data_IF_320252074352
#
_entry.id   IF_320252074352
#
_cell.length_a   1.000
_cell.length_b   1.000
_cell.length_c   1.000
_cell.angle_alpha   90.00
_cell.angle_beta   90.00
_cell.angle_gamma   90.00
#
_symmetry.space_group_name_H-M   'P 1'
#
loop_
_entity.id
_entity.type
_entity.pdbx_description
1 polymer ?
#
# COMPACT_ATOMS: atom_id res chain seq x y z
N UNK A 1 21.52 -2.45 -8.92
CA UNK A 1 20.71 -2.71 -7.86
C UNK A 1 21.37 -1.83 -7.24
N UNK A 2 21.20 -1.57 -5.37
CA UNK A 2 21.76 -1.23 -4.29
C UNK A 2 21.92 -1.80 -3.46
N UNK A 3 23.02 -2.23 -2.37
CA UNK A 3 22.90 -3.13 -1.49
C UNK A 3 23.21 -2.36 -0.67
N UNK A 4 22.74 -3.11 0.65
CA UNK A 4 21.71 -2.67 1.86
C UNK A 4 22.96 -3.75 2.96
N UNK A 5 23.16 -3.19 4.20
CA UNK A 5 24.05 -3.92 5.10
C UNK A 5 23.09 -3.80 5.83
N UNK A 6 22.82 -4.70 6.82
CA UNK A 6 21.53 -4.61 8.01
C UNK A 6 22.25 -5.38 9.30
N UNK A 7 22.44 -4.97 10.06
CA UNK A 7 22.83 -6.00 11.79
C UNK A 7 21.90 -6.28 12.17
N UNK A 8 21.81 -7.76 12.52
CA UNK A 8 20.76 -8.25 13.02
C UNK A 8 20.94 -9.22 14.00
N UNK A 9 20.33 -9.66 15.29
CA UNK A 9 20.80 -10.26 16.26
C UNK A 9 20.72 -11.61 15.61
N UNK A 10 21.78 -12.97 15.90
CA UNK A 10 22.35 -14.01 15.52
C UNK A 10 21.12 -14.94 15.49
N UNK A 11 20.21 -15.26 16.62
CA UNK A 11 19.07 -15.91 17.11
C UNK A 11 17.61 -15.33 16.48
N UNK A 12 17.49 -14.38 15.67
CA UNK A 12 16.72 -13.97 14.96
C UNK A 12 16.80 -14.07 13.25
N UNK A 13 18.44 -14.18 12.76
CA UNK A 13 18.44 -14.64 11.29
C UNK A 13 18.93 -16.07 11.70
N UNK A 14 19.43 -16.55 12.48
CA UNK A 14 18.66 -18.64 12.34
C UNK A 14 17.26 -19.02 12.58
N UNK A 15 16.39 -18.07 12.89
CA UNK A 15 14.97 -18.32 12.76
C UNK A 15 14.63 -17.97 11.59
N UNK A 16 15.16 -16.97 10.98
CA UNK A 16 14.11 -16.36 9.52
C UNK A 16 14.65 -16.93 8.53
N UNK A 17 16.50 -17.76 8.98
CA UNK A 17 16.73 -18.62 7.82
C UNK A 17 16.01 -20.05 7.93
N UNK A 18 15.53 -20.51 9.02
CA UNK A 18 14.48 -21.70 8.88
C UNK A 18 13.55 -21.20 8.49
N UNK A 19 13.06 -20.42 8.38
CA UNK A 19 11.10 -20.14 7.59
C UNK A 19 11.63 -19.98 6.48
N UNK A 20 12.84 -19.14 5.68
CA UNK A 20 13.08 -19.35 4.10
C UNK A 20 13.02 -20.39 4.04
N UNK A 21 13.88 -21.40 4.74
CA UNK A 21 13.81 -22.37 4.05
C UNK A 21 12.95 -23.80 3.76
N UNK A 22 11.87 -23.14 4.86
CA UNK A 22 10.52 -24.30 5.01
C UNK A 22 9.61 -23.46 3.62
N UNK A 23 9.56 -21.83 3.37
CA UNK A 23 8.79 -22.03 2.58
C UNK A 23 9.86 -21.74 0.82
N UNK A 24 10.80 -22.44 0.66
CA UNK A 24 11.40 -22.71 -0.41
C UNK A 24 12.11 -21.06 -0.86
N UNK A 25 12.57 -20.16 0.20
CA UNK A 25 12.88 -18.93 -0.27
C UNK A 25 14.27 -18.73 0.22
N UNK A 26 14.85 -16.87 -0.02
CA UNK A 26 15.73 -17.01 1.03
C UNK A 26 15.57 -15.44 1.44
N UNK A 27 16.49 -15.37 2.85
CA UNK A 27 16.39 -14.14 3.71
C UNK A 27 16.53 -12.80 2.85
N UNK A 28 16.99 -13.07 1.75
CA UNK A 28 17.05 -11.79 0.88
C UNK A 28 16.05 -11.71 0.18
N UNK A 29 15.68 -12.56 -0.24
CA UNK A 29 14.34 -12.44 -1.41
C UNK A 29 13.31 -11.82 -0.32
N UNK A 30 13.18 -12.44 0.73
CA UNK A 30 11.92 -12.11 1.84
C UNK A 30 12.03 -10.51 2.69
N UNK A 31 13.10 -10.00 2.38
CA UNK A 31 13.74 -8.60 2.97
C UNK A 31 13.50 -8.14 1.86
N UNK A 32 13.74 -7.89 -0.13
CA UNK A 32 13.21 -7.49 -1.12
C UNK A 32 12.02 -7.35 -1.11
N UNK A 33 11.10 -8.08 -0.89
CA UNK A 33 9.94 -8.73 -1.40
C UNK A 33 8.79 -7.52 -0.22
N UNK A 34 9.54 -7.97 0.79
CA UNK A 34 9.00 -6.64 2.27
C UNK A 34 9.25 -5.28 1.69
N UNK A 35 10.12 -5.13 1.54
CA UNK A 35 11.01 -3.41 1.28
C UNK A 35 10.17 -3.16 -0.06
N UNK A 36 9.33 -3.83 -1.13
CA UNK A 36 9.28 -3.70 -2.35
C UNK A 36 7.37 -3.45 -1.56
N UNK A 37 6.61 -4.05 -0.84
CA UNK A 37 5.35 -3.83 -0.62
C UNK A 37 5.03 -2.72 0.02
N UNK A 38 6.23 -2.28 1.03
CA UNK A 38 6.15 -1.62 1.81
C UNK A 38 6.24 -0.09 0.91
N UNK A 39 7.43 0.00 -0.12
CA UNK A 39 7.04 1.05 -1.28
C UNK A 39 5.64 1.44 -1.89
N UNK A 40 5.45 0.18 -2.06
CA UNK A 40 3.64 0.21 -3.16
C UNK A 40 2.88 0.85 -2.08
N UNK A 41 3.12 0.06 -1.57
CA UNK A 41 1.23 1.17 -0.08
C UNK A 41 1.77 1.71 0.16
N UNK A 42 2.80 3.14 0.16
CA UNK A 42 3.05 3.96 0.23
C UNK A 42 2.78 5.22 -0.88
N UNK A 43 2.90 4.48 -1.89
CA UNK A 43 2.46 4.76 -3.57
C UNK A 43 0.91 4.84 -3.65
N UNK A 44 0.72 3.84 -3.44
CA UNK A 44 -1.14 3.41 -3.61
C UNK A 44 -1.83 4.66 -2.74
N UNK A 45 -1.31 4.65 -1.54
CA UNK A 45 -2.17 5.44 -0.67
C UNK A 45 -2.16 7.21 -0.98
N UNK A 46 -0.55 7.43 -1.57
CA UNK A 46 -0.23 8.59 -2.12
C UNK A 46 -1.05 8.89 -3.27
N UNK A 47 -0.99 8.04 -4.25
CA UNK A 47 -1.84 8.00 -5.52
C UNK A 47 -3.28 8.28 -5.32
N UNK A 48 -3.92 7.32 -4.34
CA UNK A 48 -5.59 7.53 -4.07
C UNK A 48 -5.92 8.86 -3.67
N UNK A 49 -4.59 9.30 -2.90
CA UNK A 49 -4.93 11.03 -2.11
C UNK A 49 -5.19 11.42 -3.17
N UNK A 50 -4.24 11.92 -4.01
CA UNK A 50 -3.79 12.57 -4.88
C UNK A 50 -4.70 12.65 -6.08
N UNK A 51 -5.69 11.42 -6.71
CA UNK A 51 -6.45 10.88 -7.17
C UNK A 51 -8.25 11.62 -6.59
N UNK A 52 -7.91 11.73 -5.51
CA UNK A 52 -9.27 12.50 -4.70
C UNK A 52 -9.52 13.77 -5.19
N UNK A 53 -8.00 14.22 -4.79
CA UNK A 53 -7.84 15.69 -5.19
C UNK A 53 -7.88 16.40 -6.19
N UNK A 54 -7.37 15.52 -7.15
CA UNK A 54 -7.68 15.94 -8.49
C UNK A 54 -9.34 16.12 -8.99
N UNK A 55 -10.19 14.98 -8.44
CA UNK A 55 -10.99 14.91 -9.02
C UNK A 55 -12.37 16.05 -8.40
N UNK A 56 -11.80 16.12 -6.82
CA UNK A 56 -12.54 16.91 -6.05
C UNK A 56 -12.04 18.56 -6.56
N UNK A 57 -11.09 19.11 -7.47
CA UNK A 57 -10.56 20.26 -8.10
C UNK A 57 -11.25 20.56 -9.60
N UNK A 58 -11.68 19.33 -10.45
CA UNK A 58 -12.04 18.97 -11.61
C UNK A 58 -13.41 19.11 -11.55
N UNK A 59 -14.09 18.74 -10.19
CA UNK A 59 -15.60 18.72 -9.97
C UNK A 59 -16.46 19.92 -9.82
N UNK A 60 -17.33 20.11 -11.35
CA UNK A 60 -18.15 21.20 -10.39
C UNK A 60 -19.84 20.78 -9.72
N UNK A 61 -19.28 20.19 -8.82
CA UNK A 61 -20.67 19.93 -8.02
C UNK A 61 -20.44 20.91 -7.21
N UNK A 62 -21.89 21.45 -6.86
CA UNK A 62 -22.38 22.14 -5.71
C UNK A 62 -22.85 21.35 -4.23
N UNK A 63 -21.44 21.92 -3.34
CA UNK A 63 -21.64 21.13 -2.14
C UNK A 63 -22.88 21.76 -1.52
N UNK A 64 -23.65 21.96 -1.20
CA UNK A 64 -24.42 22.21 -0.23
C UNK A 64 -25.82 21.20 0.52
N UNK A 65 -26.84 22.18 1.39
CA UNK A 65 -27.89 20.95 2.06
C UNK A 65 -28.13 20.27 0.88
N UNK A 66 -28.07 19.00 0.61
CA UNK A 66 -28.66 17.61 -0.38
C UNK A 66 -29.75 17.94 0.34
N UNK A 67 -30.76 17.88 -0.64
CA UNK A 67 -32.31 17.75 -0.55
C UNK A 67 -33.20 16.64 -0.79
N UNK A 68 -31.84 15.58 -1.68
CA UNK A 68 -32.49 14.55 -1.97
C UNK A 68 -32.16 13.25 -1.07
N UNK A 69 -33.41 12.10 -0.89
CA UNK A 69 -33.64 11.34 -0.90
C UNK A 69 -32.64 9.85 -1.71
N UNK A 70 -32.15 8.81 -1.14
CA UNK A 70 -31.67 7.88 -1.72
C UNK A 70 -32.53 6.86 -3.04
N UNK A 71 -33.99 6.93 -2.30
CA UNK A 71 -34.51 6.72 -3.52
C UNK A 71 -35.20 7.65 -4.52
N UNK A 72 -34.62 8.94 -4.77
CA UNK A 72 -35.00 9.84 -5.65
C UNK A 72 -33.53 10.02 -6.23
N UNK A 73 -32.54 9.13 -6.55
CA UNK A 73 -31.35 8.90 -7.18
C UNK A 73 -31.35 7.81 -8.11
N UNK A 74 -32.24 6.97 -8.25
CA UNK A 74 -32.61 5.80 -9.13
C UNK A 74 -32.91 6.05 -10.25
N UNK A 75 -33.99 7.10 -10.74
CA UNK A 75 -34.55 7.58 -12.00
C UNK A 75 -33.59 8.24 -12.72
N UNK A 76 -33.73 6.88 -13.89
CA UNK A 76 -33.43 7.28 -15.34
C UNK A 76 -34.32 7.41 -16.00
#
# INVERSE_FOLDING_TARGET
>A
MKNITLSIEEKVLAAVRRVAADQGTTVNAMVREHLTRLAEHQDRAALARRRIRELSEASEALIGSAKWRRDELHDR
#
